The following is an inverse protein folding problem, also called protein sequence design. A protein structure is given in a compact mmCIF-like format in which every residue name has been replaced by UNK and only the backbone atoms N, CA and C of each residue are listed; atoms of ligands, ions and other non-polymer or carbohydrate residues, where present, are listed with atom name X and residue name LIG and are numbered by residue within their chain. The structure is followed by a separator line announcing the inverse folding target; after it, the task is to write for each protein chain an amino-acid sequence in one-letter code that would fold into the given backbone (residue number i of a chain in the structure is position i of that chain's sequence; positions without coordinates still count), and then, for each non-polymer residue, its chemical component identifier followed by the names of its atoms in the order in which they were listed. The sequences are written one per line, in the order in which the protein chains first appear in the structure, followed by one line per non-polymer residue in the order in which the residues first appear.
data_IF_345258100180
#
_entry.id   IF_345258100180
#
_cell.length_a   1.000
_cell.length_b   1.000
_cell.length_c   1.000
_cell.angle_alpha   90.00
_cell.angle_beta   90.00
_cell.angle_gamma   90.00
#
_symmetry.space_group_name_H-M   'P 1'
#
loop_
_entity.id
_entity.type
_entity.pdbx_description
1 polymer ?
#
# COMPACT_ATOMS: atom_id res chain seq x y z
N UNK A 1 24.05 4.71 -4.15
CA UNK A 1 23.60 5.58 -3.57
C UNK A 1 23.10 5.29 -2.38
N UNK A 2 24.43 5.28 -1.27
CA UNK A 2 24.30 4.35 -0.20
C UNK A 2 22.50 5.01 1.10
N UNK A 3 22.02 4.13 1.09
CA UNK A 3 20.78 4.44 2.00
C UNK A 3 21.02 3.57 3.27
N UNK A 4 20.49 3.92 4.78
CA UNK A 4 20.91 2.89 5.54
C UNK A 4 18.92 2.57 6.00
N UNK A 5 18.59 1.79 6.72
CA UNK A 5 17.29 1.45 7.29
C UNK A 5 17.90 2.57 8.43
N UNK A 6 16.52 3.37 9.08
CA UNK A 6 16.41 4.33 10.11
C UNK A 6 15.84 3.81 10.87
N UNK A 7 14.45 3.21 10.68
CA UNK A 7 13.48 2.89 11.38
C UNK A 7 12.48 2.13 10.33
N UNK A 8 11.26 1.77 11.40
CA UNK A 8 10.25 1.04 11.09
C UNK A 8 8.85 2.12 11.21
N UNK A 9 8.02 1.93 10.06
CA UNK A 9 6.97 2.69 10.12
C UNK A 9 6.10 1.53 9.91
N UNK A 10 4.82 1.11 10.77
CA UNK A 10 3.39 0.76 11.17
C UNK A 10 2.53 1.37 10.04
N UNK A 11 1.75 0.34 9.46
CA UNK A 11 0.84 0.42 8.35
C UNK A 11 -0.39 -0.49 8.40
N UNK A 12 -1.56 0.28 8.64
CA UNK A 12 -2.41 -0.34 8.58
C UNK A 12 -3.28 -0.58 7.31
N UNK A 13 -3.86 -1.57 6.16
CA UNK A 13 -4.89 -1.69 5.39
C UNK A 13 -5.62 -2.14 5.18
N UNK A 14 -6.97 -1.81 4.61
CA UNK A 14 -8.37 -2.81 4.60
C UNK A 14 -7.63 -3.70 3.75
N UNK A 15 -8.00 -5.00 3.71
CA UNK A 15 -7.93 -5.86 3.09
C UNK A 15 -9.18 -6.59 2.17
N UNK A 16 -9.10 -7.48 1.78
CA UNK A 16 -10.01 -8.47 1.13
C UNK A 16 -10.64 -8.85 2.06
N UNK A 17 -11.95 -9.33 2.35
CA UNK A 17 -12.78 -9.75 3.17
C UNK A 17 -12.35 -11.47 3.14
N UNK A 18 -12.40 -12.15 4.53
CA UNK A 18 -12.66 -13.33 4.57
C UNK A 18 -13.75 -13.54 4.89
N UNK A 19 -14.64 -14.39 3.88
CA UNK A 19 -16.12 -14.85 4.08
C UNK A 19 -16.87 -14.13 4.46
N UNK A 20 -16.82 -12.78 4.24
CA UNK A 20 -17.60 -11.03 4.63
C UNK A 20 -16.91 -10.33 5.50
N UNK A 21 -16.37 -11.27 6.34
CA UNK A 21 -15.33 -10.64 7.64
C UNK A 21 -14.28 -9.23 6.78
N UNK A 22 -15.03 -8.21 7.58
CA UNK A 22 -13.21 -7.47 7.48
C UNK A 22 -12.23 -7.81 7.69
N UNK A 23 -11.09 -7.93 7.09
CA UNK A 23 -9.64 -7.73 7.39
C UNK A 23 -8.78 -6.74 7.38
N UNK A 24 -7.89 -6.66 8.15
CA UNK A 24 -6.59 -5.66 8.18
C UNK A 24 -5.44 -6.48 7.88
N UNK A 25 -4.59 -5.52 7.44
CA UNK A 25 -3.37 -6.46 6.77
C UNK A 25 -2.35 -5.05 7.64
N UNK A 26 -1.82 -5.51 8.96
CA UNK A 26 -0.79 -5.11 9.24
C UNK A 26 0.76 -4.91 8.80
N UNK A 27 1.20 -4.04 8.37
CA UNK A 27 2.81 -3.98 7.76
C UNK A 27 3.34 -2.99 8.62
N UNK A 28 4.85 -3.93 9.16
CA UNK A 28 5.92 -3.04 9.35
C UNK A 28 7.04 -2.69 8.34
N UNK A 29 6.90 -1.48 7.53
CA UNK A 29 8.02 -1.38 6.49
C UNK A 29 8.75 -0.41 6.89
N UNK A 30 10.18 -0.85 6.28
CA UNK A 30 11.41 0.04 6.91
C UNK A 30 11.02 1.84 6.14
N UNK A 31 11.76 2.52 7.19
CA UNK A 31 12.21 3.64 6.86
C UNK A 31 13.47 3.83 6.59
N UNK A 32 14.03 4.31 5.21
CA UNK A 32 15.23 4.36 4.80
C UNK A 32 15.90 6.06 5.33
N UNK A 33 16.99 5.99 5.30
CA UNK A 33 17.38 7.14 5.27
C UNK A 33 19.17 7.98 4.59
N UNK A 34 19.09 8.57 3.53
CA UNK A 34 19.97 8.74 2.48
C UNK A 34 20.80 9.88 3.17
N UNK A 35 22.03 9.35 3.56
CA UNK A 35 22.81 10.54 3.71
C UNK A 35 23.79 11.25 3.12
N UNK A 36 23.13 11.59 2.06
CA UNK A 36 23.56 12.27 0.64
C UNK A 36 23.21 13.81 0.55
N UNK A 37 24.08 14.70 1.12
CA UNK A 37 23.68 16.52 1.41
C UNK A 37 22.89 17.03 0.04
N UNK A 38 23.20 16.34 -1.17
CA UNK A 38 22.93 16.84 -1.97
C UNK A 38 21.35 16.61 -2.63
N UNK A 39 20.56 15.71 -2.23
CA UNK A 39 19.36 14.31 -1.97
C UNK A 39 18.65 15.87 -0.95
N UNK A 40 17.54 16.22 -1.64
CA UNK A 40 15.81 17.10 -1.16
C UNK A 40 15.35 16.60 -0.31
N UNK A 41 15.17 14.91 -0.51
CA UNK A 41 14.40 13.91 0.20
C UNK A 41 15.53 13.14 1.25
N UNK A 42 15.56 13.20 2.16
CA UNK A 42 16.42 12.44 3.39
C UNK A 42 15.84 11.00 3.73
N UNK A 43 14.57 11.05 3.73
CA UNK A 43 13.93 10.03 4.30
C UNK A 43 13.12 9.53 3.51
N UNK A 44 12.91 8.06 3.20
CA UNK A 44 11.81 7.38 2.11
C UNK A 44 11.46 6.04 2.33
N UNK A 45 9.89 5.69 2.30
CA UNK A 45 9.63 4.24 3.14
C UNK A 45 9.60 3.12 1.82
N UNK A 46 9.91 1.95 2.61
CA UNK A 46 9.73 1.14 1.54
C UNK A 46 8.64 0.93 0.45
N UNK A 47 9.08 0.70 -0.61
CA UNK A 47 7.54 0.72 -1.52
C UNK A 47 7.02 -0.78 -1.36
N UNK A 48 5.81 -1.33 -1.31
CA UNK A 48 5.44 -2.50 -1.70
C UNK A 48 4.66 -2.28 -3.07
N UNK A 49 4.97 -2.11 -4.14
CA UNK A 49 4.17 -1.71 -4.69
C UNK A 49 3.03 -2.94 -5.33
N UNK A 50 3.23 -4.08 -5.34
CA UNK A 50 2.08 -5.34 -5.19
C UNK A 50 1.23 -5.43 -3.88
N UNK A 51 1.50 -4.67 -3.35
CA UNK A 51 0.80 -4.57 -2.11
C UNK A 51 -0.15 -4.13 -1.61
N UNK A 52 0.13 -1.97 -1.75
CA UNK A 52 -0.40 -0.80 -2.01
C UNK A 52 0.04 -0.26 -2.27
N UNK A 53 -0.09 0.97 -3.25
CA UNK A 53 0.08 1.95 -3.66
C UNK A 53 0.91 2.94 -2.35
N UNK A 54 1.67 4.20 -2.98
CA UNK A 54 1.99 5.15 -1.92
C UNK A 54 0.81 5.94 -1.37
N UNK A 55 0.84 5.92 -0.44
CA UNK A 55 0.19 6.43 0.62
C UNK A 55 -1.37 5.79 0.26
N UNK A 56 -1.82 4.53 0.36
CA UNK A 56 -2.93 4.23 -0.04
C UNK A 56 -3.31 3.30 1.66
N UNK A 57 -4.89 3.68 1.45
CA UNK A 57 -5.23 2.82 3.11
C UNK A 57 -5.57 1.41 2.82
N UNK A 58 -5.93 0.88 1.55
CA UNK A 58 -6.55 -0.15 1.01
C UNK A 58 -5.11 -0.94 0.27
N UNK A 59 -5.59 -2.40 -0.06
CA UNK A 59 -4.59 -3.37 -0.51
C UNK A 59 -5.04 -2.87 -1.68
N UNK A 60 -3.94 -3.23 -2.67
CA UNK A 60 -4.10 -3.52 -4.86
C UNK A 60 -5.05 -4.45 -5.08
N UNK A 61 -4.80 -5.58 -4.35
CA UNK A 61 -6.41 -6.53 -4.69
C UNK A 61 -7.59 -6.57 -3.82
N UNK A 62 -7.83 -5.20 -3.11
CA UNK A 62 -8.93 -4.82 -2.30
C UNK A 62 -9.45 -4.14 -3.48
N UNK A 63 -9.03 -2.96 -4.12
CA UNK A 63 -9.27 -2.11 -4.98
C UNK A 63 -9.92 -2.88 -5.99
N UNK A 64 -8.65 -3.80 -6.95
CA UNK A 64 -8.86 -4.42 -7.83
C UNK A 64 -10.41 -5.56 -7.81
N UNK A 65 -10.84 -6.14 -6.71
CA UNK A 65 -11.77 -6.41 -6.47
C UNK A 65 -13.13 -5.57 -6.53
N UNK A 66 -13.28 -4.50 -5.80
CA UNK A 66 -14.32 -3.13 -6.07
C UNK A 66 -14.40 -2.92 -7.32
N UNK A 67 -13.48 -2.51 -7.87
CA UNK A 67 -13.13 -2.43 -9.73
C UNK A 67 -14.10 -3.19 -10.43
N UNK A 68 -13.89 -4.90 -10.23
CA UNK A 68 -14.09 -5.97 -10.83
C UNK A 68 -15.78 -5.52 -10.61
N UNK A 69 -16.18 -5.86 -9.20
CA UNK A 69 -17.74 -6.10 -9.03
C UNK A 69 -18.45 -4.77 -9.76
N UNK A 70 -18.38 -3.57 -10.04
CA UNK A 70 -18.63 -2.74 -10.28
C UNK A 70 -18.20 -2.72 -11.78
N UNK A 71 -17.85 -2.42 -12.53
CA UNK A 71 -17.64 -3.24 -14.05
C UNK A 71 -18.56 -4.62 -14.28
N UNK A 72 -18.46 -5.47 -13.38
CA UNK A 72 -19.49 -6.52 -13.65
C UNK A 72 -20.85 -6.02 -13.45
N UNK A 73 -21.26 -5.45 -12.49
CA UNK A 73 -22.40 -4.67 -12.54
C UNK A 73 -23.28 -3.28 -13.46
N UNK A 74 -22.31 -2.30 -13.58
CA UNK A 74 -22.18 -1.74 -14.91
C UNK A 74 -22.87 -2.42 -15.83
N UNK A 75 -22.86 -3.11 -16.21
CA UNK A 75 -22.90 -4.09 -17.80
C UNK A 75 -24.46 -4.54 -17.78
N UNK A 76 -25.29 -4.19 -17.06
CA UNK A 76 -26.53 -4.85 -16.84
C UNK A 76 -27.85 -3.63 -16.78
N UNK A 77 -26.93 -2.41 -17.43
CA UNK A 77 -27.72 -1.23 -17.42
C UNK A 77 -28.21 -1.04 -19.21
N UNK A 78 -28.01 -2.12 -19.91
CA UNK A 78 -28.31 -2.57 -21.64
C UNK A 78 -29.94 -2.88 -21.82
#
# INVERSE_FOLDING_TARGET
MPFRVHSHYSRVLADLPWHGTPVQLHLDVRRFFCSNLCYRRRIFVERLPQVAKVHARKTVRFTESLCAIGLALSGEAG
#
